data_IF_166028189728
#
_entry.id   IF_166028189728
#
_cell.length_a   1.000
_cell.length_b   1.000
_cell.length_c   1.000
_cell.angle_alpha   90.00
_cell.angle_beta   90.00
_cell.angle_gamma   90.00
#
_symmetry.space_group_name_H-M   'P 1'
#
loop_
_entity.id
_entity.type
_entity.pdbx_description
1 polymer ?
#
# COMPACT_ATOMS: atom_id res chain seq x y z
N UNK A 1 -28.51 14.41 -4.63
CA UNK A 1 -28.06 14.71 -5.78
C UNK A 1 -27.37 12.97 -6.04
N UNK A 2 -28.86 12.26 -6.69
CA UNK A 2 -28.46 11.19 -7.82
C UNK A 2 -27.74 11.78 -8.93
N UNK A 3 -26.39 11.27 -9.11
CA UNK A 3 -25.69 11.27 -10.34
C UNK A 3 -26.14 10.17 -11.20
N UNK A 4 -27.23 9.43 -12.17
CA UNK A 4 -27.10 8.33 -12.58
C UNK A 4 -26.47 7.98 -13.62
N UNK A 5 -25.39 8.07 -13.64
CA UNK A 5 -24.00 8.11 -14.92
C UNK A 5 -23.56 7.66 -13.54
N UNK A 6 -23.13 7.96 -13.23
CA UNK A 6 -22.14 7.71 -11.88
C UNK A 6 -22.53 6.59 -10.85
N UNK A 7 -24.02 5.85 -10.91
CA UNK A 7 -24.32 4.79 -10.60
C UNK A 7 -24.55 3.96 -11.14
N UNK A 8 -24.91 4.12 -12.65
CA UNK A 8 -24.50 3.51 -13.64
C UNK A 8 -23.49 2.53 -13.71
N UNK A 9 -22.17 3.43 -13.78
CA UNK A 9 -21.22 2.60 -14.23
C UNK A 9 -20.34 2.21 -13.08
N UNK A 10 -20.56 2.39 -11.64
CA UNK A 10 -20.68 1.58 -10.86
C UNK A 10 -21.73 -0.25 -10.64
N UNK A 11 -22.65 0.20 -11.63
CA UNK A 11 -23.51 -1.03 -11.55
C UNK A 11 -22.79 -1.99 -12.65
N UNK A 12 -22.37 -1.63 -13.78
CA UNK A 12 -21.45 -2.10 -14.84
C UNK A 12 -19.64 -2.56 -13.94
N UNK A 13 -19.81 -1.47 -13.24
CA UNK A 13 -18.53 -2.36 -12.93
C UNK A 13 -18.20 -3.33 -11.83
N UNK A 14 -19.46 -3.89 -10.88
CA UNK A 14 -19.93 -4.35 -10.08
C UNK A 14 -20.14 -5.20 -10.68
N UNK A 15 -20.90 -5.85 -12.23
CA UNK A 15 -21.32 -6.70 -13.18
C UNK A 15 -20.44 -7.29 -13.86
N UNK A 16 -19.42 -6.36 -14.08
CA UNK A 16 -18.10 -6.92 -14.60
C UNK A 16 -16.72 -7.53 -13.77
N UNK A 17 -17.01 -6.93 -12.41
CA UNK A 17 -16.55 -7.36 -11.60
C UNK A 17 -16.57 -8.83 -10.88
N UNK A 18 -17.92 -9.51 -11.37
CA UNK A 18 -18.50 -10.44 -10.48
C UNK A 18 -18.39 -11.47 -11.90
N UNK A 19 -18.15 -11.13 -13.27
CA UNK A 19 -18.43 -12.04 -14.07
C UNK A 19 -16.68 -12.40 -14.42
N UNK A 20 -15.46 -11.49 -14.09
CA UNK A 20 -14.27 -11.95 -13.74
C UNK A 20 -14.00 -12.56 -12.37
N UNK A 21 -14.94 -12.04 -11.17
CA UNK A 21 -14.72 -13.13 -10.67
C UNK A 21 -14.94 -14.89 -10.74
N UNK A 22 -16.12 -15.09 -11.44
CA UNK A 22 -16.17 -16.09 -11.14
C UNK A 22 -15.67 -16.57 -12.35
N UNK A 23 -14.88 -15.92 -13.72
CA UNK A 23 -13.98 -16.91 -14.27
C UNK A 23 -13.01 -16.87 -14.07
N UNK A 24 -12.18 -16.01 -13.44
CA UNK A 24 -11.03 -16.69 -12.44
C UNK A 24 -11.00 -17.69 -11.24
N UNK A 25 -12.22 -17.50 -10.69
CA UNK A 25 -12.74 -18.62 -9.83
C UNK A 25 -12.93 -20.14 -9.95
N UNK A 26 -13.48 -19.79 -11.51
CA UNK A 26 -13.78 -21.62 -11.45
C UNK A 26 -12.01 -22.08 -12.64
N UNK A 27 -11.67 -20.88 -13.25
CA UNK A 27 -9.88 -21.17 -13.55
C UNK A 27 -9.17 -21.66 -12.54
N UNK A 28 -9.07 -21.21 -11.53
CA UNK A 28 -7.70 -21.52 -10.16
C UNK A 28 -8.78 -22.37 -10.03
N UNK A 29 -9.82 -22.86 -9.55
CA UNK A 29 -10.51 -23.70 -9.00
C UNK A 29 -10.59 -25.49 -10.21
N UNK A 30 -10.60 -25.01 -11.07
CA UNK A 30 -9.92 -26.04 -12.56
C UNK A 30 -8.29 -26.43 -12.19
N UNK A 31 -7.73 -25.42 -12.10
CA UNK A 31 -6.07 -25.63 -12.37
C UNK A 31 -6.10 -26.54 -10.91
N UNK A 32 -6.50 -26.60 -9.84
CA UNK A 32 -6.27 -26.75 -8.73
C UNK A 32 -6.60 -27.87 -8.28
N UNK A 33 -7.77 -28.62 -9.35
CA UNK A 33 -7.79 -29.79 -9.15
C UNK A 33 -7.27 -30.84 -10.20
N UNK A 34 -6.37 -30.35 -11.29
CA UNK A 34 -5.25 -31.08 -12.17
C UNK A 34 -4.05 -31.06 -11.52
N UNK A 35 -4.01 -32.33 -11.33
CA UNK A 35 -2.21 -32.83 -11.40
C UNK A 35 -1.02 -31.94 -11.57
N UNK A 36 -1.25 -30.71 -13.34
CA UNK A 36 -0.06 -30.20 -13.49
C UNK A 36 -0.66 -29.03 -12.22
N UNK A 37 -0.82 -28.93 -11.39
CA UNK A 37 -0.47 -28.10 -10.45
C UNK A 37 0.92 -28.45 -9.71
N UNK A 38 1.28 -29.03 -9.50
CA UNK A 38 2.71 -29.41 -9.00
C UNK A 38 3.78 -28.94 -10.12
N UNK A 39 3.33 -28.92 -11.22
CA UNK A 39 4.46 -28.30 -12.21
C UNK A 39 4.35 -27.10 -12.97
N UNK A 40 3.60 -26.01 -11.90
CA UNK A 40 3.70 -25.06 -11.86
C UNK A 40 4.03 -24.08 -10.75
N UNK A 41 5.11 -24.37 -10.68
CA UNK A 41 6.63 -23.46 -9.93
C UNK A 41 5.83 -22.62 -8.63
N UNK A 42 4.57 -22.53 -8.60
CA UNK A 42 3.81 -21.98 -7.18
C UNK A 42 4.21 -23.27 -6.26
N UNK A 43 4.50 -22.74 -5.35
CA UNK A 43 5.07 -23.60 -3.93
C UNK A 43 3.85 -23.78 -3.65
N UNK A 44 3.82 -25.06 -2.95
CA UNK A 44 2.53 -26.09 -2.94
C UNK A 44 0.99 -25.17 -2.77
N UNK A 45 -0.07 -25.93 -2.57
CA UNK A 45 -1.36 -26.20 -2.61
C UNK A 45 -1.60 -25.32 -1.89
N UNK A 46 -1.14 -25.75 -0.99
CA UNK A 46 -1.30 -24.72 0.69
C UNK A 46 -0.61 -23.24 1.05
N UNK A 47 0.04 -23.43 0.20
CA UNK A 47 0.50 -22.18 0.30
C UNK A 47 -0.28 -21.06 -0.34
N UNK A 48 -0.85 -21.34 -1.70
CA UNK A 48 -1.50 -20.33 -2.39
C UNK A 48 -2.91 -20.69 -1.59
N UNK A 49 -3.18 -21.21 -0.99
CA UNK A 49 -4.15 -21.17 -0.37
C UNK A 49 -4.09 -20.29 0.96
N UNK A 50 -2.56 -20.11 1.75
CA UNK A 50 -2.65 -19.60 3.02
C UNK A 50 -1.93 -18.02 2.04
N UNK A 51 -1.68 -17.65 1.04
CA UNK A 51 -1.78 -16.52 0.02
C UNK A 51 -2.41 -15.69 -0.07
N UNK A 52 -3.56 -16.89 -0.82
CA UNK A 52 -4.92 -16.36 -1.22
C UNK A 52 -5.89 -15.64 0.22
N UNK A 53 -5.84 -16.49 1.13
CA UNK A 53 -6.70 -16.04 2.69
C UNK A 53 -6.20 -14.69 3.08
N UNK A 54 -4.58 -14.61 3.22
CA UNK A 54 -3.75 -13.64 3.71
C UNK A 54 -4.20 -12.19 2.74
N UNK A 55 -3.99 -12.75 1.10
CA UNK A 55 -4.78 -11.62 0.86
C UNK A 55 -6.04 -11.24 0.66
N UNK A 56 -7.35 -11.77 0.57
CA UNK A 56 -8.34 -11.62 1.62
C UNK A 56 -8.78 -10.34 2.50
N UNK A 57 -7.63 -10.98 3.67
CA UNK A 57 -7.50 -10.42 5.08
C UNK A 57 -7.47 -9.04 4.74
N UNK A 58 -5.72 -8.68 3.72
CA UNK A 58 -4.96 -7.57 3.59
C UNK A 58 -5.90 -6.39 2.81
N UNK A 59 -6.55 -7.09 2.03
CA UNK A 59 -7.00 -6.47 0.79
C UNK A 59 -8.62 -5.58 1.64
N UNK A 60 -9.58 -6.95 2.99
CA UNK A 60 -10.49 -6.44 3.49
C UNK A 60 -10.37 -5.09 4.70
N UNK A 61 -8.94 -5.45 4.87
CA UNK A 61 -8.73 -4.32 6.15
C UNK A 61 -8.40 -3.02 5.18
N UNK A 62 -7.44 -3.25 4.63
CA UNK A 62 -6.67 -2.28 3.42
C UNK A 62 -7.30 -1.20 2.78
N UNK A 63 -8.62 -1.95 2.42
CA UNK A 63 -9.71 -0.75 1.83
C UNK A 63 -10.62 0.02 2.62
N UNK A 64 -10.22 0.01 4.29
CA UNK A 64 -11.16 1.41 4.98
C UNK A 64 -9.68 2.38 4.83
N UNK A 65 -8.60 2.00 4.79
CA UNK A 65 -7.16 2.93 4.84
C UNK A 65 -7.24 3.18 3.59
N UNK A 66 -6.96 3.04 2.58
CA UNK A 66 -6.03 2.88 1.99
C UNK A 66 -7.22 3.28 0.31
N UNK A 67 -7.15 4.09 -0.78
CA UNK A 67 -6.09 5.46 -0.49
C UNK A 67 -6.65 6.58 0.56
N UNK A 68 -7.81 6.22 0.91
CA UNK A 68 -8.43 7.15 1.79
C UNK A 68 -9.58 6.64 2.58
N UNK A 69 -8.49 7.15 4.30
CA UNK A 69 -9.04 6.68 5.43
C UNK A 69 -10.92 6.85 5.19
N UNK A 70 -11.56 5.82 4.52
CA UNK A 70 -13.02 5.91 5.02
C UNK A 70 -13.67 5.57 6.22
N UNK A 71 -14.51 6.65 7.07
CA UNK A 71 -15.19 6.90 8.28
C UNK A 71 -15.87 5.68 8.32
N UNK A 72 -15.75 5.21 9.38
CA UNK A 72 -16.77 4.30 9.76
C UNK A 72 -18.37 4.40 9.61
N UNK A 73 -18.70 4.02 8.43
CA UNK A 73 -20.05 4.23 8.05
C UNK A 73 -21.60 4.37 9.27
N UNK A 74 -22.03 5.32 9.66
CA UNK A 74 -23.50 5.30 10.38
C UNK A 74 -24.75 6.01 9.93
N UNK A 75 -25.08 4.77 9.07
CA UNK A 75 -26.24 4.58 8.18
C UNK A 75 -26.96 5.11 9.50
N UNK A 76 -26.67 4.29 10.81
CA UNK A 76 -27.98 4.42 11.78
C UNK A 76 -27.34 4.99 13.01
N UNK A 77 -27.82 5.91 13.08
CA UNK A 77 -27.18 6.80 14.58
C UNK A 77 -27.53 6.33 15.58
N UNK A 78 -26.62 6.62 16.62
CA UNK A 78 -27.35 5.96 18.03
C UNK A 78 -28.51 6.29 18.93
N UNK A 79 -29.01 7.20 18.21
CA UNK A 79 -30.67 7.87 18.98
C UNK A 79 -31.44 7.62 17.93
N UNK A 80 -31.45 6.60 16.81
CA UNK A 80 -32.84 5.93 16.43
C UNK A 80 -32.77 4.81 17.62
N UNK A 81 -34.32 4.25 17.76
CA UNK A 81 -34.37 3.27 18.77
C UNK A 81 -34.31 2.21 18.39
N UNK A 82 -33.23 1.57 18.12
CA UNK A 82 -32.89 0.34 17.70
C UNK A 82 -31.78 -0.07 18.50
N UNK A 83 -32.25 -1.37 19.02
CA UNK A 83 -31.30 -2.43 19.91
C UNK A 83 -29.90 -1.69 19.14
N UNK A 84 -28.87 -2.31 20.43
CA UNK A 84 -27.36 -2.49 20.09
C UNK A 84 -27.05 -3.78 19.12
N UNK A 85 -27.86 -4.54 18.81
CA UNK A 85 -28.21 -5.80 18.35
C UNK A 85 -28.10 -6.07 16.43
N UNK A 86 -29.64 -5.06 16.80
CA UNK A 86 -30.14 -4.74 15.37
C UNK A 86 -29.23 -3.40 14.15
N UNK A 87 -28.89 -2.47 15.52
CA UNK A 87 -28.05 -1.50 14.72
C UNK A 87 -26.50 -1.86 14.26
N UNK A 88 -25.93 -2.82 15.45
CA UNK A 88 -24.75 -3.61 14.73
C UNK A 88 -24.74 -4.45 13.23
N UNK A 89 -26.04 -4.75 13.40
CA UNK A 89 -26.21 -6.17 12.02
C UNK A 89 -26.49 -5.30 11.08
N UNK A 90 -27.39 -3.78 10.96
CA UNK A 90 -27.89 -3.39 9.94
C UNK A 90 -26.28 -2.50 9.34
N UNK A 91 -25.59 -2.14 10.24
CA UNK A 91 -24.47 -1.68 10.01
C UNK A 91 -23.24 -2.45 9.08
N UNK A 92 -23.27 -3.48 9.57
CA UNK A 92 -22.46 -4.85 9.20
C UNK A 92 -23.02 -5.56 7.94
N UNK A 93 -24.23 -5.11 7.61
CA UNK A 93 -25.21 -5.39 6.75
C UNK A 93 -24.67 -4.69 5.07
N UNK A 94 -24.54 -3.22 5.57
CA UNK A 94 -24.14 -2.59 4.80
C UNK A 94 -23.37 -2.62 3.92
N UNK A 95 -22.17 -3.02 5.31
CA UNK A 95 -20.62 -2.75 4.53
C UNK A 95 -20.76 -3.97 3.65
N UNK A 96 -21.70 -5.10 3.84
CA UNK A 96 -21.43 -6.61 2.57
C UNK A 96 -21.88 -6.14 1.28
N UNK A 97 -23.04 -5.31 1.27
CA UNK A 97 -23.07 -4.25 -0.43
C UNK A 97 -22.56 -3.54 -0.74
N UNK A 98 -21.16 -3.59 -0.29
CA UNK A 98 -20.21 -2.93 -0.97
C UNK A 98 -20.01 -4.14 -2.25
N UNK A 99 -18.98 -3.15 -3.13
CA UNK A 99 -18.53 -3.97 -4.58
C UNK A 99 -17.45 -4.62 -4.26
N UNK A 100 -16.47 -4.77 -3.08
CA UNK A 100 -16.01 -5.81 -3.16
C UNK A 100 -16.19 -7.27 -2.57
N UNK A 101 -17.22 -7.26 -1.81
CA UNK A 101 -17.59 -8.80 -1.19
C UNK A 101 -18.50 -9.46 -2.37
N UNK A 102 -19.21 -8.65 -2.77
CA UNK A 102 -20.03 -9.50 -4.27
C UNK A 102 -18.76 -10.10 -5.25
N UNK A 103 -17.94 -9.62 -5.25
CA UNK A 103 -17.16 -10.40 -6.42
C UNK A 103 -16.16 -11.43 -5.65
N UNK A 104 -15.46 -11.11 -4.39
CA UNK A 104 -15.00 -12.14 -3.30
C UNK A 104 -15.69 -13.51 -3.09
N UNK A 105 -16.80 -13.21 -2.66
CA UNK A 105 -17.81 -14.08 -2.66
C UNK A 105 -18.10 -14.80 -3.87
N UNK A 106 -18.30 -14.20 -4.99
CA UNK A 106 -18.31 -15.34 -6.23
C UNK A 106 -17.38 -16.15 -6.52
N UNK A 107 -16.01 -15.16 -6.41
CA UNK A 107 -14.55 -16.18 -6.58
C UNK A 107 -15.03 -17.35 -5.81
N UNK A 108 -14.89 -17.32 -4.21
CA UNK A 108 -14.31 -18.26 -3.26
C UNK A 108 -15.54 -19.40 -3.59
N UNK A 109 -16.95 -18.90 -4.29
CA UNK A 109 -17.59 -20.15 -4.32
C UNK A 109 -17.64 -20.49 -5.56
N UNK A 110 -17.30 -19.92 -6.57
CA UNK A 110 -17.03 -20.57 -7.93
C UNK A 110 -15.84 -21.54 -7.82
N UNK A 111 -14.78 -20.85 -7.12
CA UNK A 111 -13.52 -21.84 -6.84
C UNK A 111 -13.85 -23.13 -6.06
N UNK A 112 -14.66 -23.06 -5.23
CA UNK A 112 -14.96 -24.10 -4.17
C UNK A 112 -15.64 -25.14 -5.18
N UNK A 113 -16.80 -24.83 -5.48
CA UNK A 113 -17.54 -25.97 -6.51
C UNK A 113 -16.80 -26.40 -7.39
N UNK A 114 -15.59 -25.65 -8.25
CA UNK A 114 -15.01 -26.25 -9.42
C UNK A 114 -13.93 -27.69 -9.22
N UNK A 115 -13.23 -26.73 -7.52
CA UNK A 115 -12.12 -28.08 -7.38
C UNK A 115 -12.85 -28.78 -6.62
N UNK A 116 -14.00 -29.22 -7.14
CA UNK A 116 -14.65 -30.32 -6.53
C UNK A 116 -14.28 -30.79 -4.78
N UNK A 117 -14.31 -32.56 -4.80
CA UNK A 117 -13.74 -33.10 -3.34
C UNK A 117 -12.83 -32.83 -2.87
N UNK A 118 -11.15 -31.90 -3.44
CA UNK A 118 -10.30 -30.89 -2.93
C UNK A 118 -10.68 -30.21 -2.03
N UNK A 119 -11.27 -28.81 -2.29
CA UNK A 119 -11.77 -28.11 -1.37
C UNK A 119 -13.18 -28.12 -0.69
N UNK A 120 -13.94 -28.49 -1.68
CA UNK A 120 -15.69 -28.42 -1.58
C UNK A 120 -16.36 -27.65 -0.25
N UNK A 121 -16.99 -27.77 0.33
CA UNK A 121 -17.91 -26.72 1.09
C UNK A 121 -17.20 -26.10 2.61
N UNK A 122 -16.05 -27.26 2.69
CA UNK A 122 -15.06 -26.33 3.97
C UNK A 122 -14.21 -25.30 3.40
N UNK A 123 -14.25 -25.40 2.44
CA UNK A 123 -12.97 -23.94 1.61
C UNK A 123 -14.13 -22.94 1.45
N UNK A 124 -15.29 -23.51 0.97
CA UNK A 124 -15.66 -22.04 1.03
C UNK A 124 -16.26 -21.40 2.17
N UNK A 125 -17.22 -22.22 3.31
CA UNK A 125 -17.20 -21.64 4.20
C UNK A 125 -15.88 -20.74 5.54
N UNK A 126 -15.04 -21.31 5.71
CA UNK A 126 -13.56 -21.13 5.62
C UNK A 126 -13.55 -19.56 5.28
N UNK A 127 -13.44 -19.78 3.60
CA UNK A 127 -13.12 -17.92 3.33
C UNK A 127 -14.79 -17.38 3.18
N UNK A 128 -15.16 -17.74 3.46
CA UNK A 128 -16.65 -17.22 4.09
C UNK A 128 -16.06 -16.15 5.67
N UNK A 129 -15.86 -17.26 6.11
CA UNK A 129 -15.37 -16.76 7.66
C UNK A 129 -14.23 -15.79 7.87
N UNK A 130 -13.29 -16.40 6.95
CA UNK A 130 -12.41 -14.91 7.19
C UNK A 130 -12.75 -13.58 6.51
N UNK A 131 -13.65 -13.96 5.03
CA UNK A 131 -13.96 -12.24 4.45
C UNK A 131 -14.86 -11.32 5.48
N UNK A 132 -15.89 -12.32 6.00
CA UNK A 132 -16.31 -11.98 7.37
C UNK A 132 -15.87 -11.19 8.59
N UNK A 133 -14.69 -11.97 9.19
CA UNK A 133 -14.07 -11.95 10.46
C UNK A 133 -13.00 -10.77 9.86
N UNK A 134 -12.39 -10.30 8.93
CA UNK A 134 -11.51 -9.32 8.32
C UNK A 134 -12.57 -8.28 8.08
N UNK A 135 -13.88 -8.30 7.70
CA UNK A 135 -14.87 -7.11 8.06
C UNK A 135 -14.89 -6.48 8.94
N UNK A 136 -15.09 -7.07 10.12
CA UNK A 136 -15.27 -7.28 11.53
C UNK A 136 -14.40 -6.74 12.04
N UNK A 137 -12.74 -6.94 11.98
CA UNK A 137 -11.96 -6.31 12.15
C UNK A 137 -11.63 -5.20 12.14
N UNK A 138 -11.62 -4.72 10.49
CA UNK A 138 -11.44 -3.56 10.14
C UNK A 138 -12.39 -2.58 10.82
N UNK A 139 -13.77 -3.10 10.82
CA UNK A 139 -14.67 -1.84 11.52
C UNK A 139 -14.27 -1.95 13.02
N UNK A 140 -13.51 -2.43 13.59
CA UNK A 140 -13.00 -2.56 15.26
C UNK A 140 -11.98 -1.34 14.85
N UNK A 141 -11.03 -1.83 14.35
CA UNK A 141 -9.71 -0.69 14.01
C UNK A 141 -10.35 0.75 13.66
N UNK A 142 -11.05 1.05 12.86
CA UNK A 142 -11.67 1.90 12.29
C UNK A 142 -12.55 2.93 13.81
N UNK A 143 -13.20 1.80 14.65
CA UNK A 143 -13.59 2.25 15.25
C UNK A 143 -12.75 3.02 16.50
N UNK A 144 -11.73 2.13 16.95
CA UNK A 144 -10.72 2.63 17.67
C UNK A 144 -9.77 3.95 17.47
N UNK A 145 -9.93 4.05 16.34
CA UNK A 145 -9.08 5.37 15.55
C UNK A 145 -9.78 6.20 15.50
N UNK A 146 -11.13 6.31 15.31
CA UNK A 146 -11.77 7.57 15.20
C UNK A 146 -12.25 7.88 16.43
N UNK A 147 -13.14 6.85 17.81
CA UNK A 147 -13.21 7.52 19.11
C UNK A 147 -12.22 7.66 19.66
N UNK A 148 -11.15 7.25 19.59
CA UNK A 148 -10.11 7.27 20.71
C UNK A 148 -10.14 6.59 21.95
N UNK A 149 -10.29 5.79 22.26
CA UNK A 149 -10.48 5.09 23.50
C UNK A 149 -9.49 4.98 24.51
N UNK A 150 -9.63 6.75 24.77
CA UNK A 150 -8.34 7.13 25.54
C UNK A 150 -8.38 6.44 26.70
N UNK A 151 -9.35 5.39 27.40
CA UNK A 151 -9.52 5.37 29.11
C UNK A 151 -9.90 3.74 29.16
N UNK A 152 -10.14 3.20 28.15
CA UNK A 152 -10.24 1.54 27.96
C UNK A 152 -9.25 0.75 27.11
N UNK A 153 -8.73 0.31 27.53
CA UNK A 153 -7.39 -0.72 26.91
C UNK A 153 -7.44 -1.88 26.65
N UNK A 154 -8.41 -2.54 27.38
CA UNK A 154 -9.87 -3.65 26.92
C UNK A 154 -9.96 -3.34 25.43
N UNK A 155 -10.74 -2.63 25.33
CA UNK A 155 -11.02 -2.16 23.81
C UNK A 155 -10.41 -2.75 22.80
N UNK A 156 -9.03 -2.08 22.54
CA UNK A 156 -8.06 -2.11 22.17
C UNK A 156 -6.91 -3.50 22.30
N UNK A 157 -7.70 -4.13 23.44
CA UNK A 157 -7.49 -5.41 23.76
C UNK A 157 -8.30 -6.37 22.57
N UNK A 158 -9.26 -6.09 22.88
CA UNK A 158 -9.73 -7.12 22.38
C UNK A 158 -10.05 -6.69 20.24
N UNK A 159 -9.38 -5.73 20.14
CA UNK A 159 -8.85 -5.89 18.60
C UNK A 159 -7.93 -6.23 17.89
N UNK A 160 -6.75 -6.34 18.56
CA UNK A 160 -5.72 -7.20 18.74
C UNK A 160 -5.59 -8.78 18.45
N UNK A 161 -6.60 -8.93 19.53
CA UNK A 161 -7.10 -10.41 19.99
C UNK A 161 -8.21 -10.98 18.80
N UNK A 162 -8.90 -10.27 18.32
CA UNK A 162 -9.53 -10.49 17.08
C UNK A 162 -8.71 -10.52 15.62
N UNK A 163 -7.32 -9.48 15.48
CA UNK A 163 -6.66 -9.71 14.47
C UNK A 163 -5.71 -11.03 14.26
N UNK A 164 -5.71 -11.58 15.89
CA UNK A 164 -4.91 -12.59 15.89
C UNK A 164 -5.62 -14.02 16.04
N UNK A 165 -6.74 -13.42 16.15
CA UNK A 165 -7.41 -15.05 15.96
C UNK A 165 -7.86 -15.33 14.13
N UNK A 166 -8.05 -14.30 13.50
CA UNK A 166 -8.13 -14.28 12.30
C UNK A 166 -6.71 -14.69 11.70
N UNK A 167 -5.68 -13.97 12.38
CA UNK A 167 -4.51 -14.43 11.72
C UNK A 167 -3.68 -15.78 11.87
N UNK A 168 -4.11 -16.66 13.23
CA UNK A 168 -3.36 -17.70 13.27
C UNK A 168 -4.25 -18.59 13.09
N UNK A 169 -6.12 -18.39 12.94
CA UNK A 169 -6.69 -19.24 12.16
C UNK A 169 -6.03 -19.78 10.85
N UNK A 170 -5.67 -19.02 10.10
CA UNK A 170 -5.06 -19.34 8.47
C UNK A 170 -3.54 -19.61 8.44
N UNK A 171 -2.66 -19.60 9.57
CA UNK A 171 -1.46 -19.93 9.87
C UNK A 171 -1.06 -21.61 10.42
N UNK A 172 -1.99 -21.95 11.62
CA UNK A 172 -1.90 -22.58 12.13
C UNK A 172 -2.75 -23.94 11.89
N UNK A 173 -3.48 -23.57 11.21
CA UNK A 173 -5.05 -24.91 10.22
C UNK A 173 -5.07 -24.47 8.53
N UNK A 174 -4.40 -24.77 7.97
CA UNK A 174 -4.40 -25.03 6.69
C UNK A 174 -5.38 -25.60 5.97
N UNK A 175 -6.04 -25.20 4.89
CA UNK A 175 -7.39 -25.64 4.46
C UNK A 175 -7.82 -27.48 4.50
N UNK A 176 -6.41 -27.92 4.18
CA UNK A 176 -5.91 -29.56 4.30
C UNK A 176 -6.16 -30.32 5.38
N UNK A 177 -5.37 -29.72 6.69
CA UNK A 177 -5.53 -30.00 7.75
C UNK A 177 -6.94 -29.88 8.17
N UNK A 178 -7.31 -30.89 8.43
CA UNK A 178 -8.85 -31.49 9.45
C UNK A 178 -9.21 -30.34 10.30
N UNK A 179 -9.29 -29.19 10.09
CA UNK A 179 -9.78 -28.23 10.75
C UNK A 179 -10.93 -28.52 10.97
N UNK A 180 -12.46 -29.03 12.26
CA UNK A 180 -13.74 -29.20 11.69
C UNK A 180 -14.21 -27.54 11.71
N UNK A 181 -14.87 -28.01 10.67
CA UNK A 181 -15.79 -26.47 10.28
C UNK A 181 -16.65 -26.07 11.58
N UNK A 182 -17.04 -26.29 12.50
CA UNK A 182 -17.29 -26.02 13.91
C UNK A 182 -16.45 -24.77 14.86
N UNK A 183 -14.87 -24.80 14.46
CA UNK A 183 -13.86 -24.13 14.62
C UNK A 183 -14.02 -22.67 14.34
N UNK A 184 -14.09 -22.84 12.91
CA UNK A 184 -14.11 -21.69 12.23
C UNK A 184 -14.98 -20.73 12.61
N UNK A 185 -16.47 -21.76 12.77
CA UNK A 185 -17.62 -21.25 13.02
C UNK A 185 -17.46 -20.79 14.29
N UNK A 186 -16.72 -21.33 15.52
CA UNK A 186 -16.84 -20.79 16.81
C UNK A 186 -15.90 -19.61 16.75
N UNK A 187 -14.68 -19.09 15.91
CA UNK A 187 -14.48 -17.74 16.15
C UNK A 187 -14.67 -17.04 14.94
N UNK A 188 -15.51 -17.08 14.19
CA UNK A 188 -16.30 -15.90 13.84
C UNK A 188 -17.42 -15.77 14.84
N UNK A 189 -18.29 -16.50 15.49
CA UNK A 189 -18.70 -15.98 16.54
C UNK A 189 -18.07 -15.30 17.89
N UNK A 190 -16.99 -15.50 18.20
CA UNK A 190 -15.87 -14.82 19.28
C UNK A 190 -15.84 -13.83 18.66
N UNK A 191 -15.27 -13.68 17.15
CA UNK A 191 -14.54 -11.97 16.35
C UNK A 191 -15.97 -11.28 16.20
N UNK A 192 -17.62 -12.08 15.99
CA UNK A 192 -18.64 -11.09 16.16
C UNK A 192 -19.32 -10.58 17.22
N UNK A 193 -18.71 -11.53 18.37
CA UNK A 193 -19.00 -11.12 20.00
C UNK A 193 -18.16 -9.75 20.31
N UNK A 194 -16.72 -9.57 19.86
CA UNK A 194 -16.21 -9.00 20.11
C UNK A 194 -16.70 -7.50 19.89
N UNK A 195 -16.48 -7.65 17.94
CA UNK A 195 -17.31 -6.42 17.31
C UNK A 195 -18.34 -5.93 17.56
N UNK A 196 -19.67 -6.56 18.28
CA UNK A 196 -20.44 -6.14 18.78
C UNK A 196 -20.43 -5.49 20.36
N UNK A 197 -19.22 -6.06 21.61
CA UNK A 197 -18.94 -5.15 22.67
C UNK A 197 -18.78 -3.69 22.19
N UNK A 198 -17.86 -3.90 21.29
CA UNK A 198 -17.06 -3.00 20.70
C UNK A 198 -18.25 -1.57 20.08
N UNK A 199 -18.78 -2.28 19.72
CA UNK A 199 -19.99 -1.11 19.27
C UNK A 199 -21.14 -0.82 20.01
N UNK A 200 -21.49 -1.26 21.20
CA UNK A 200 -22.23 -1.45 21.86
C UNK A 200 -21.40 0.09 23.03
N UNK A 201 -19.96 0.12 23.10
CA UNK A 201 -19.11 0.64 24.00
C UNK A 201 -18.87 2.28 23.31
N UNK A 202 -19.09 2.57 21.90
CA UNK A 202 -19.34 3.45 20.94
C UNK A 202 -19.79 4.77 21.80
N UNK A 203 -18.94 5.90 22.40
CA UNK A 203 -19.53 6.86 22.57
C UNK A 203 -20.51 7.53 22.06
N UNK A 204 -21.80 8.19 22.08
CA UNK A 204 -22.92 9.03 21.22
C UNK A 204 -22.20 9.51 20.06
N UNK A 205 -21.44 10.83 20.78
CA UNK A 205 -20.55 11.83 20.05
C UNK A 205 -19.21 11.42 19.48
N UNK A 206 -19.05 11.55 18.18
CA UNK A 206 -18.06 11.59 17.92
C UNK A 206 -17.07 12.44 18.33
N UNK A 207 -15.77 12.75 19.12
CA UNK A 207 -15.05 13.41 19.19
C UNK A 207 -14.15 13.85 18.19
N UNK A 208 -15.04 14.52 17.37
CA UNK A 208 -14.88 16.02 16.26
C UNK A 208 -13.95 17.22 17.06
N UNK A 209 -13.14 16.80 18.15
CA UNK A 209 -12.46 17.83 18.42
C UNK A 209 -11.00 17.28 17.81
N UNK A 210 -10.78 18.04 16.73
CA UNK A 210 -9.76 18.79 15.96
C UNK A 210 -8.96 19.73 17.22
N UNK A 211 -8.11 18.76 18.28
CA UNK A 211 -7.63 19.78 19.31
C UNK A 211 -6.69 20.57 18.31
N UNK A 212 -6.17 21.28 17.23
CA UNK A 212 -5.70 21.93 17.36
C UNK A 212 -4.70 22.05 18.98
N UNK A 213 -4.16 21.06 19.21
CA UNK A 213 -2.83 21.23 20.20
C UNK A 213 -1.96 22.05 18.73
N UNK A 214 -1.54 23.00 19.35
CA UNK A 214 -0.10 23.43 18.78
C UNK A 214 1.29 22.72 18.75
N UNK A 215 0.94 21.55 18.88
CA UNK A 215 2.36 20.63 18.25
C UNK A 215 3.00 21.76 17.51
N UNK A 216 4.10 21.91 18.65
CA UNK A 216 5.29 22.35 17.60
C UNK A 216 5.64 21.24 16.90
N UNK A 217 5.12 20.37 15.62
CA UNK A 217 5.15 20.00 14.73
C UNK A 217 6.34 20.97 13.48
N UNK A 218 7.32 19.99 13.25
CA UNK A 218 7.98 20.39 12.24
C UNK A 218 7.10 20.71 10.92
N UNK A 219 7.82 21.87 10.13
CA UNK A 219 6.79 22.44 8.92
C UNK A 219 6.87 21.39 7.85
N UNK A 220 8.22 20.39 8.20
CA UNK A 220 8.10 19.42 6.95
C UNK A 220 7.48 18.10 7.16
N UNK A 221 7.54 17.82 8.86
CA UNK A 221 6.87 16.58 9.06
C UNK A 221 4.91 17.19 8.99
N UNK A 222 4.65 18.33 8.81
CA UNK A 222 2.76 18.60 8.48
C UNK A 222 2.73 19.16 7.10
N UNK A 223 3.67 19.16 6.09
CA UNK A 223 3.86 18.73 4.92
C UNK A 223 3.93 17.34 4.42
N UNK A 224 4.88 16.56 4.82
CA UNK A 224 4.38 15.06 4.39
C UNK A 224 3.53 14.43 5.21
N UNK A 225 3.16 14.48 6.43
CA UNK A 225 2.33 13.53 7.14
C UNK A 225 0.45 14.25 7.09
N UNK A 226 0.65 15.45 6.59
CA UNK A 226 -1.22 15.85 6.76
C UNK A 226 -1.15 16.12 5.16
N UNK A 227 -0.35 16.35 4.26
CA UNK A 227 -0.61 16.30 2.51
C UNK A 227 -1.11 14.50 2.03
N UNK A 228 -2.65 14.25 2.39
CA UNK A 228 -3.32 13.12 1.92
C UNK A 228 -2.22 12.55 0.98
N UNK A 229 -2.15 13.12 -0.13
CA UNK A 229 -1.78 12.72 -1.78
C UNK A 229 -0.54 12.29 -1.56
N UNK A 230 0.03 12.69 -1.08
CA UNK A 230 1.83 12.59 -0.67
C UNK A 230 2.22 11.56 0.28
N UNK A 231 1.35 11.50 1.12
CA UNK A 231 1.00 10.29 2.78
C UNK A 231 0.55 9.08 1.83
N UNK A 232 -0.06 8.78 1.51
CA UNK A 232 -0.62 7.82 0.32
C UNK A 232 0.04 7.29 -0.78
N UNK A 233 0.89 8.32 -1.52
CA UNK A 233 1.36 7.82 -2.31
C UNK A 233 3.37 6.66 -1.74
N UNK A 234 3.40 7.78 -0.64
CA UNK A 234 4.63 7.36 0.26
C UNK A 234 4.13 5.95 0.78
N UNK A 235 2.72 5.59 1.79
CA UNK A 235 2.47 4.94 2.22
C UNK A 235 2.67 3.18 1.32
N UNK A 236 2.24 3.81 -0.15
CA UNK A 236 2.25 2.74 -1.71
C UNK A 236 3.50 2.07 -1.60
N UNK A 237 4.37 3.11 -1.39
CA UNK A 237 6.01 2.95 -2.01
C UNK A 237 6.43 1.79 -1.03
N UNK A 238 6.40 2.43 0.35
CA UNK A 238 6.81 1.50 1.75
C UNK A 238 5.90 0.20 1.79
N UNK A 239 4.66 -0.22 1.50
CA UNK A 239 4.12 -1.04 1.42
C UNK A 239 4.68 -1.78 0.47
N UNK A 240 4.55 -1.63 -0.76
CA UNK A 240 5.24 -2.52 -1.57
C UNK A 240 6.41 -2.98 -1.67
N UNK A 241 6.99 -1.96 -0.79
CA UNK A 241 8.76 -2.36 -0.93
C UNK A 241 8.83 -3.16 0.14
N UNK A 242 8.21 -3.28 1.71
CA UNK A 242 8.39 -4.49 2.90
C UNK A 242 8.02 -5.74 2.03
N UNK A 243 6.24 -5.72 1.67
CA UNK A 243 5.97 -6.43 0.89
C UNK A 243 6.57 -7.27 0.11
N UNK A 244 7.58 -6.85 -1.45
CA UNK A 244 8.25 -7.32 -2.05
C UNK A 244 9.61 -7.98 -1.36
N UNK A 245 10.48 -6.71 -0.27
CA UNK A 245 11.67 -7.81 0.19
C UNK A 245 11.34 -8.50 1.03
N UNK A 246 10.84 -8.66 2.16
CA UNK A 246 9.44 -9.67 2.92
C UNK A 246 9.45 -10.74 2.72
N UNK A 247 8.63 -10.93 1.34
CA UNK A 247 8.62 -11.98 0.73
C UNK A 247 9.64 -12.63 0.08
N UNK A 248 10.69 -11.77 -0.43
CA UNK A 248 11.73 -12.05 -0.93
C UNK A 248 12.45 -13.15 -0.19
N UNK A 249 13.09 -12.34 0.95
CA UNK A 249 13.57 -12.92 1.92
C UNK A 249 13.15 -13.93 2.31
N UNK A 250 11.75 -14.19 2.38
CA UNK A 250 10.92 -15.33 2.95
C UNK A 250 11.52 -16.79 2.36
N UNK A 251 11.26 -16.33 0.87
CA UNK A 251 11.18 -17.38 -0.31
C UNK A 251 13.02 -17.54 0.09
N UNK A 252 13.42 -17.16 -0.54
CA UNK A 252 14.96 -17.42 -0.39
C UNK A 252 15.58 -18.06 0.95
N UNK A 253 14.63 -17.80 2.20
CA UNK A 253 15.14 -18.47 3.25
C UNK A 253 14.24 -20.16 2.95
N UNK A 254 13.64 -20.46 2.45
CA UNK A 254 12.96 -21.80 2.57
C UNK A 254 12.93 -22.69 0.85
N UNK A 255 13.16 -21.58 -0.15
CA UNK A 255 14.09 -22.50 -1.35
C UNK A 255 15.28 -22.39 -1.73
N UNK A 256 16.14 -21.24 -1.10
CA UNK A 256 17.29 -21.30 -1.39
C UNK A 256 17.63 -20.30 -2.68
N UNK A 257 16.43 -19.29 -3.34
CA UNK A 257 16.47 -19.03 -4.42
C UNK A 257 15.48 -17.51 -4.22
N UNK A 258 15.87 -16.47 -4.90
CA UNK A 258 14.93 -15.41 -4.96
C UNK A 258 13.90 -15.62 -5.87
N UNK A 259 12.89 -14.66 -5.61
CA UNK A 259 11.60 -14.45 -5.87
C UNK A 259 11.96 -14.08 -7.58
N UNK A 260 11.01 -15.00 -8.45
CA UNK A 260 11.25 -14.73 -9.82
C UNK A 260 12.36 -15.25 -10.20
N UNK A 261 13.47 -15.97 -9.60
CA UNK A 261 14.91 -15.99 -10.26
C UNK A 261 15.52 -14.83 -10.49
N UNK A 262 15.39 -13.54 -10.28
CA UNK A 262 15.38 -12.27 -11.03
C UNK A 262 15.89 -11.10 -9.97
N UNK A 263 17.27 -11.22 -9.42
CA UNK A 263 18.13 -10.42 -8.69
C UNK A 263 18.03 -9.32 -9.36
N UNK A 264 17.41 -8.53 -10.07
CA UNK A 264 17.38 -7.18 -10.92
C UNK A 264 16.40 -6.84 -10.11
N UNK A 265 15.34 -7.52 -10.10
CA UNK A 265 13.61 -7.27 -9.36
C UNK A 265 13.74 -6.98 -7.86
N UNK A 266 15.08 -7.30 -6.90
CA UNK A 266 15.62 -7.00 -5.61
C UNK A 266 16.03 -5.56 -5.60
N UNK A 267 17.12 -5.54 -6.83
CA UNK A 267 17.82 -4.47 -6.57
C UNK A 267 16.81 -3.33 -7.09
N UNK A 268 15.86 -3.46 -7.82
CA UNK A 268 14.93 -1.83 -8.09
C UNK A 268 14.78 -1.95 -7.06
N UNK A 269 13.54 -2.84 -5.79
CA UNK A 269 12.90 -2.74 -4.74
C UNK A 269 14.09 -2.36 -3.21
N UNK A 270 15.07 -2.56 -3.51
CA UNK A 270 16.29 -2.35 -2.30
C UNK A 270 16.85 -0.98 -2.68
N UNK A 271 17.08 -0.77 -3.88
CA UNK A 271 17.20 1.05 -4.10
C UNK A 271 15.88 2.03 -3.64
N UNK A 272 16.24 3.02 -3.67
CA UNK A 272 15.48 4.31 -3.49
C UNK A 272 14.60 4.26 -4.46
N UNK A 273 14.58 4.32 -5.13
CA UNK A 273 14.41 4.36 -6.87
C UNK A 273 12.05 4.26 -6.40
N UNK A 274 11.95 4.01 -5.97
CA UNK A 274 10.35 3.75 -5.28
C UNK A 274 9.59 5.18 -4.90
N UNK A 275 10.89 5.71 -3.94
CA UNK A 275 10.13 7.28 -3.49
C UNK A 275 10.13 8.38 -4.44
N UNK A 276 11.26 8.32 -4.68
CA UNK A 276 11.04 9.25 -6.37
C UNK A 276 10.23 8.99 -7.79
N UNK A 277 10.28 7.60 -8.07
CA UNK A 277 8.89 7.44 -9.20
C UNK A 277 7.94 7.92 -8.38
N UNK A 278 7.15 7.78 -7.51
CA UNK A 278 5.84 7.54 -6.93
C UNK A 278 5.81 9.54 -6.24
N UNK A 279 6.79 10.09 -5.82
CA UNK A 279 6.64 11.46 -4.96
C UNK A 279 7.60 12.53 -5.46
N UNK A 280 8.79 12.40 -5.63
CA UNK A 280 9.82 13.31 -5.50
C UNK A 280 9.86 13.84 -6.84
N UNK A 281 9.87 13.16 -8.11
CA UNK A 281 10.48 13.05 -9.61
C UNK A 281 9.03 14.05 -10.01
N UNK A 282 7.59 14.64 -8.91
CA UNK A 282 7.05 15.69 -9.45
C UNK A 282 7.15 16.14 -7.70
N UNK A 283 7.57 16.62 -6.55
CA UNK A 283 7.29 17.09 -5.51
C UNK A 283 6.63 18.61 -5.78
N UNK A 284 6.45 19.19 -6.83
CA UNK A 284 5.68 20.67 -6.84
C UNK A 284 4.63 20.19 -7.38
N UNK A 285 4.01 19.02 -8.13
CA UNK A 285 2.54 18.41 -8.51
C UNK A 285 2.13 18.47 -7.34
N UNK A 286 2.72 17.85 -6.15
CA UNK A 286 1.77 18.11 -4.76
C UNK A 286 2.02 19.09 -3.74
N UNK A 287 2.87 20.09 -4.33
CA UNK A 287 3.22 21.27 -3.56
C UNK A 287 3.12 22.42 -4.03
N UNK A 288 2.31 22.90 -5.12
CA UNK A 288 2.44 24.11 -6.07
C UNK A 288 1.60 24.95 -5.57
N UNK A 289 1.19 25.67 -4.36
CA UNK A 289 1.17 26.74 -3.15
C UNK A 289 2.44 26.87 -2.39
N UNK A 290 3.05 26.10 -2.15
CA UNK A 290 4.53 25.79 -1.58
C UNK A 290 5.30 26.24 -2.30
N UNK A 291 5.62 26.05 -3.41
CA UNK A 291 6.50 26.48 -4.69
C UNK A 291 6.20 28.04 -4.89
N UNK A 292 4.96 28.55 -4.88
CA UNK A 292 4.49 30.07 -5.58
C UNK A 292 5.18 30.77 -4.03
N UNK A 293 5.15 30.31 -2.70
CA UNK A 293 5.50 31.14 -1.64
C UNK A 293 6.90 31.05 -1.65
N UNK A 294 7.85 30.24 -1.95
CA UNK A 294 8.85 29.83 -1.91
C UNK A 294 10.01 30.69 -2.88
N UNK A 295 9.19 30.51 -4.01
CA UNK A 295 9.43 31.38 -5.39
C UNK A 295 9.29 33.16 -5.39
N UNK A 296 8.96 33.17 -4.23
CA UNK A 296 8.80 34.60 -3.66
C UNK A 296 10.31 35.24 -2.87
N UNK A 297 10.83 34.04 -2.46
CA UNK A 297 12.05 34.57 -1.83
C UNK A 297 13.15 35.30 -1.95
N UNK A 298 14.13 35.93 -1.94
CA UNK A 298 15.28 36.58 -2.43
C UNK A 298 16.45 35.57 -3.31
N UNK A 299 16.24 34.79 -2.44
CA UNK A 299 16.86 33.59 -3.22
C UNK A 299 16.56 32.47 -3.43
N UNK A 300 15.49 32.37 -4.45
CA UNK A 300 14.07 31.02 -4.54
C UNK A 300 15.03 29.78 -4.90
N UNK A 301 15.76 30.02 -5.67
CA UNK A 301 16.32 28.80 -6.40
C UNK A 301 17.15 27.55 -5.33
N UNK A 302 17.75 28.63 -4.00
CA UNK A 302 18.90 27.96 -3.06
C UNK A 302 17.14 28.06 -2.19
N UNK A 303 16.21 28.30 -1.54
CA UNK A 303 15.14 28.44 -0.64
C UNK A 303 14.22 26.30 -1.07
N UNK A 304 13.97 26.17 -2.80
CA UNK A 304 13.46 24.88 -3.16
C UNK A 304 14.72 24.27 -3.01
N UNK A 305 15.62 24.22 -3.16
CA UNK A 305 16.63 23.14 -3.19
C UNK A 305 16.71 22.91 -1.47
N UNK A 306 17.15 24.07 -0.54
CA UNK A 306 16.87 23.75 0.86
C UNK A 306 15.53 22.70 1.17
N UNK A 307 14.63 23.28 0.56
CA UNK A 307 12.89 22.67 1.21
C UNK A 307 12.78 21.40 0.43
N UNK A 308 13.19 21.38 -0.73
CA UNK A 308 13.07 19.46 -1.45
C UNK A 308 13.93 18.85 -0.74
N UNK A 309 15.02 18.87 -0.34
CA UNK A 309 16.04 17.99 0.65
C UNK A 309 15.67 18.06 1.68
N UNK A 310 14.89 19.04 2.67
CA UNK A 310 14.37 18.80 3.81
C UNK A 310 13.41 17.89 3.78
N UNK A 311 12.15 17.18 2.84
CA UNK A 311 11.28 17.26 2.80
C UNK A 311 11.51 15.68 2.13
N UNK A 312 12.62 15.85 1.57
CA UNK A 312 13.27 14.22 1.23
C UNK A 312 13.61 13.05 2.05
N UNK A 313 14.68 14.00 2.94
CA UNK A 313 15.45 13.01 4.30
C UNK A 313 14.26 12.26 4.82
N UNK A 314 13.23 12.43 5.51
CA UNK A 314 12.69 11.25 6.35
C UNK A 314 12.22 10.32 5.69
N UNK A 315 11.66 10.11 4.71
CA UNK A 315 11.40 9.22 4.00
C UNK A 315 12.64 8.27 3.23
N UNK A 316 13.85 9.28 2.66
CA UNK A 316 14.64 8.71 1.90
C UNK A 316 15.26 7.88 3.45
N UNK A 317 15.47 8.30 4.74
CA UNK A 317 16.47 7.94 5.83
C UNK A 317 15.12 6.37 6.51
N UNK A 318 14.25 6.49 6.08
CA UNK A 318 13.24 5.07 6.19
C UNK A 318 13.04 3.98 5.18
N UNK A 319 13.94 4.92 4.11
CA UNK A 319 14.21 3.45 2.93
C UNK A 319 15.14 2.90 3.27
N UNK A 320 16.23 3.79 3.48
CA UNK A 320 17.80 3.48 3.96
C UNK A 320 17.61 2.17 4.84
N UNK A 321 17.00 2.60 5.91
CA UNK A 321 16.97 1.58 7.12
C UNK A 321 16.02 0.33 6.74
N UNK A 322 14.95 0.41 6.24
CA UNK A 322 14.52 -0.74 5.16
C UNK A 322 15.46 -1.64 4.60
N UNK A 323 16.04 -1.16 3.65
CA UNK A 323 17.28 -1.22 2.70
C UNK A 323 18.23 -2.24 3.12
N UNK A 324 18.83 -1.33 4.29
CA UNK A 324 20.04 -1.82 4.94
C UNK A 324 19.75 -2.91 5.31
N UNK A 325 18.28 -3.16 6.51
CA UNK A 325 18.23 -4.54 7.05
C UNK A 325 17.84 -5.34 6.07
N UNK A 326 17.71 -5.37 4.63
CA UNK A 326 17.49 -6.57 3.72
C UNK A 326 19.04 -6.68 3.31
N UNK A 327 19.90 -5.90 2.99
CA UNK A 327 21.61 -6.58 3.16
C UNK A 327 22.05 -7.02 4.01
N UNK A 328 21.52 -6.42 4.96
CA UNK A 328 22.50 -6.78 6.54
C UNK A 328 21.94 -8.66 6.02
N UNK A 329 20.95 -9.28 5.89
CA UNK A 329 20.32 -10.69 5.82
C UNK A 329 21.27 -11.59 4.72
N UNK A 330 21.76 -10.81 3.89
CA UNK A 330 22.76 -10.72 2.61
C UNK A 330 23.82 -10.33 2.82
N UNK A 331 24.92 -10.89 3.63
CA UNK A 331 26.15 -10.68 3.35
C UNK A 331 27.21 -10.41 2.37
N UNK A 332 26.82 -11.49 1.40
CA UNK A 332 27.87 -11.30 0.02
C UNK A 332 27.13 -10.12 -0.81
N UNK A 333 26.09 -9.46 -0.29
CA UNK A 333 24.74 -8.14 -1.28
C UNK A 333 25.21 -6.74 -0.54
N UNK A 334 25.69 -7.04 0.69
CA UNK A 334 25.55 -5.69 1.64
C UNK A 334 26.59 -4.89 1.46
N UNK A 335 27.82 -5.07 1.28
CA UNK A 335 29.01 -4.00 0.39
C UNK A 335 28.47 -3.28 -0.80
N UNK A 336 28.12 -4.04 -1.89
CA UNK A 336 27.88 -3.55 -3.23
C UNK A 336 26.64 -3.31 -3.00
N UNK A 337 25.20 -3.88 -2.33
CA UNK A 337 24.34 -2.69 -2.13
C UNK A 337 24.26 -1.71 -1.49
N UNK A 338 24.82 -1.36 -0.48
CA UNK A 338 24.72 0.17 0.06
C UNK A 338 25.87 1.34 -0.64
N UNK A 339 27.15 0.18 -1.47
CA UNK A 339 27.83 1.35 -2.59
C UNK A 339 26.37 1.51 -3.32
N UNK A 340 26.04 1.05 -4.20
CA UNK A 340 24.95 1.09 -4.93
C UNK A 340 23.53 2.00 -4.74
N UNK A 341 23.27 1.81 -3.26
CA UNK A 341 21.71 2.49 -3.21
C UNK A 341 22.35 4.12 -3.04
N UNK A 342 23.37 4.27 -2.45
CA UNK A 342 24.49 5.56 -2.12
C UNK A 342 24.00 6.08 -3.69
N UNK A 343 24.73 5.49 -4.23
CA UNK A 343 24.91 6.12 -5.91
C UNK A 343 23.48 6.34 -6.56
N UNK A 344 22.70 5.58 -6.26
CA UNK A 344 20.78 5.89 -6.61
C UNK A 344 20.76 6.55 -6.19
N UNK A 345 20.71 6.72 -4.59
CA UNK A 345 20.04 8.00 -3.98
C UNK A 345 20.51 9.54 -4.32
N UNK A 346 21.73 9.10 -4.64
CA UNK A 346 22.09 10.75 -4.72
C UNK A 346 21.57 11.15 -6.50
N UNK A 347 21.87 10.55 -7.51
CA UNK A 347 21.43 10.55 -8.92
C UNK A 347 19.91 10.99 -8.91
N UNK A 348 19.50 10.15 -7.90
CA UNK A 348 17.58 10.32 -8.00
C UNK A 348 17.59 11.41 -6.93
N UNK A 349 18.03 12.24 -6.69
CA UNK A 349 18.03 13.26 -5.26
C UNK A 349 18.04 14.38 -6.35
N UNK A 350 19.10 14.31 -7.70
CA UNK A 350 19.17 15.42 -8.31
C UNK A 350 18.43 15.46 -9.34
N UNK A 351 17.96 14.31 -9.84
CA UNK A 351 17.27 14.18 -10.99
C UNK A 351 15.63 13.98 -10.97
N UNK A 352 15.29 14.01 -9.38
CA UNK A 352 14.07 14.22 -8.97
C UNK A 352 13.84 15.36 -8.93
N UNK A 353 14.64 16.41 -8.35
CA UNK A 353 14.51 17.83 -7.81
C UNK A 353 14.77 18.49 -9.80
N UNK A 354 15.46 18.31 -10.44
CA UNK A 354 15.22 18.60 -12.05
C UNK A 354 14.12 18.32 -12.53
N UNK A 355 13.09 17.03 -12.87
CA UNK A 355 12.15 16.80 -13.08
C UNK A 355 11.23 17.73 -12.53
N UNK A 356 11.07 17.53 -11.23
CA UNK A 356 9.83 18.03 -10.59
C UNK A 356 9.63 19.29 -10.84
N UNK A 357 10.98 20.04 -11.68
CA UNK A 357 10.75 21.45 -12.06
C UNK A 357 10.70 21.55 -13.57
N UNK A 358 10.95 20.29 -14.76
CA UNK A 358 11.11 20.87 -15.84
C UNK A 358 9.72 20.06 -16.51
N UNK A 359 9.07 19.49 -15.83
CA UNK A 359 8.19 18.58 -16.31
C UNK A 359 6.88 18.06 -15.36
N UNK A 360 6.59 19.06 -14.22
CA UNK A 360 5.55 18.62 -13.38
C UNK A 360 4.23 18.34 -13.58
N UNK A 361 3.35 17.37 -13.24
CA UNK A 361 2.14 17.05 -13.33
C UNK A 361 1.22 17.68 -12.23
N UNK A 362 0.28 17.73 -12.76
CA UNK A 362 -0.79 18.39 -10.91
C UNK A 362 -1.34 17.17 -10.66
N UNK A 363 -1.10 17.26 -9.38
CA UNK A 363 -1.78 16.04 -8.98
C UNK A 363 -3.15 16.21 -7.91
N UNK A 364 -4.66 16.14 -8.81
CA UNK A 364 -5.42 16.46 -8.21
C UNK A 364 -5.82 15.66 -6.90
N UNK A 365 -6.24 14.28 -7.48
CA UNK A 365 -6.82 13.03 -6.84
C UNK A 365 -5.31 12.18 -6.05
N UNK A 366 -5.96 11.67 -4.87
CA UNK A 366 -5.14 10.71 -3.96
C UNK A 366 -4.91 9.59 -5.07
N UNK A 367 -5.33 8.96 -5.86
CA UNK A 367 -5.08 8.19 -6.88
C UNK A 367 -5.03 8.80 -8.22
N UNK A 368 -4.61 9.16 -9.10
CA UNK A 368 -4.61 8.86 -10.37
C UNK A 368 -3.97 7.96 -10.82
N UNK A 369 -4.88 7.12 -12.08
CA UNK A 369 -4.48 6.45 -13.25
C UNK A 369 -3.60 6.46 -14.29
N UNK A 370 -3.68 7.93 -14.37
CA UNK A 370 -2.62 8.39 -15.26
C UNK A 370 -1.36 8.86 -13.98
N UNK A 371 0.16 8.49 -14.57
CA UNK A 371 1.15 8.05 -14.06
C UNK A 371 1.58 9.63 -13.22
N UNK A 372 1.92 9.75 -11.95
CA UNK A 372 1.78 10.91 -11.32
C UNK A 372 3.20 11.50 -11.18
N UNK A 373 4.13 10.77 -12.22
CA UNK A 373 5.39 11.29 -12.81
C UNK A 373 5.39 11.47 -14.00
N UNK A 374 6.83 11.70 -14.40
CA UNK A 374 7.09 11.96 -15.94
C UNK A 374 7.46 10.66 -16.24
N UNK A 375 7.14 10.08 -17.36
CA UNK A 375 7.14 8.51 -17.68
C UNK A 375 9.05 8.67 -17.80
N UNK A 376 9.80 9.37 -18.84
CA UNK A 376 11.54 9.56 -18.64
C UNK A 376 11.69 9.57 -17.55
N UNK A 377 11.45 10.23 -16.71
CA UNK A 377 11.98 10.27 -15.13
C UNK A 377 12.30 8.98 -14.58
N UNK A 378 10.91 8.08 -14.63
CA UNK A 378 11.14 7.11 -14.18
C UNK A 378 11.96 5.53 -14.90
N UNK A 379 12.02 5.99 -16.23
CA UNK A 379 12.55 5.46 -17.11
C UNK A 379 14.05 5.60 -16.48
N UNK A 380 14.29 7.11 -16.76
CA UNK A 380 15.82 6.95 -16.24
C UNK A 380 16.30 6.36 -14.85
N UNK A 381 15.30 6.39 -14.03
CA UNK A 381 15.54 6.21 -12.59
C UNK A 381 15.72 4.54 -12.41
N UNK A 382 14.32 3.62 -13.03
CA UNK A 382 14.91 2.73 -13.85
C UNK A 382 16.26 2.04 -14.47
N UNK A 383 16.55 2.66 -15.33
CA UNK A 383 17.91 2.36 -15.88
C UNK A 383 19.15 2.66 -15.36
N UNK A 384 19.24 3.64 -14.36
CA UNK A 384 20.24 3.84 -13.69
C UNK A 384 20.42 3.25 -12.56
N UNK A 385 19.67 2.28 -11.73
CA UNK A 385 19.38 1.36 -11.08
C UNK A 385 19.76 -0.45 -11.94
N UNK A 386 19.28 -0.41 -13.23
CA UNK A 386 19.29 -1.21 -14.22
C UNK A 386 21.52 -1.33 -14.18
N UNK A 387 21.93 -0.17 -14.80
CA UNK A 387 23.45 0.01 -14.90
C UNK A 387 24.24 -0.42 -13.48
N UNK A 388 23.50 -0.07 -12.32
CA UNK A 388 24.61 -0.34 -11.13
C UNK A 388 23.99 -1.45 -10.96
N UNK A 389 23.05 -2.35 -10.90
CA UNK A 389 22.77 -4.00 -10.51
C UNK A 389 24.16 -4.51 -11.85
N UNK A 390 24.57 -3.98 -12.67
CA UNK A 390 25.84 -4.62 -13.55
C UNK A 390 26.43 -4.85 -12.71
N UNK A 391 27.00 -4.21 -11.77
CA UNK A 391 28.39 -3.90 -11.25
C UNK A 391 28.72 -5.57 -10.28
N UNK A 392 27.61 -6.35 -10.01
CA UNK A 392 27.66 -7.64 -9.93
C UNK A 392 28.22 -8.56 -10.50
N UNK A 393 27.75 -8.21 -11.91
CA UNK A 393 28.70 -9.25 -12.86
C UNK A 393 30.16 -8.58 -13.17
N UNK A 394 30.27 -7.28 -13.23
CA UNK A 394 31.90 -7.49 -14.16
C UNK A 394 32.36 -5.76 -13.02
N UNK A 395 33.87 -5.84 -12.66
CA UNK A 395 34.65 -4.87 -12.01
C UNK A 395 34.74 -3.60 -12.67
N UNK A 396 34.41 -3.42 -13.76
CA UNK A 396 34.87 -2.01 -14.59
C UNK A 396 33.57 -1.13 -14.24
N UNK A 397 31.91 -1.60 -14.00
CA UNK A 397 31.21 -1.28 -13.28
C UNK A 397 31.15 -0.26 -12.34
N UNK A 398 31.90 -0.51 -11.64
CA UNK A 398 32.07 0.14 -10.14
C UNK A 398 32.46 1.50 -10.82
N UNK A 399 32.91 1.92 -11.87
CA UNK A 399 33.13 3.16 -12.33
C UNK A 399 32.46 3.99 -12.91
N UNK A 400 30.97 3.74 -12.71
CA UNK A 400 29.98 4.12 -12.65
C UNK A 400 29.50 5.36 -11.51
N UNK A 401 29.71 4.55 -10.44
CA UNK A 401 30.00 5.47 -9.03
C UNK A 401 30.59 6.76 -9.19
N UNK A 402 31.54 6.88 -9.66
CA UNK A 402 32.48 8.35 -9.90
C UNK A 402 31.45 9.01 -11.07
N UNK A 403 31.05 8.52 -11.69
CA UNK A 403 30.49 9.12 -13.34
C UNK A 403 28.91 9.52 -12.55
N UNK A 404 28.22 8.53 -11.78
CA UNK A 404 27.00 9.24 -11.05
C UNK A 404 26.95 10.65 -10.55
N UNK A 405 28.06 10.49 -9.43
CA UNK A 405 28.58 11.78 -8.86
C UNK A 405 28.69 13.24 -9.63
N UNK A 406 29.46 12.99 -10.40
CA UNK A 406 29.75 13.73 -12.06
C UNK A 406 29.04 13.99 -12.35
N UNK A 407 27.79 13.39 -13.22
CA UNK A 407 26.38 13.79 -13.53
C UNK A 407 26.08 14.32 -12.85
N UNK A 408 25.83 13.72 -11.48
CA UNK A 408 24.57 14.56 -10.50
C UNK A 408 25.41 15.70 -10.09
N UNK A 409 26.46 16.53 -9.55
CA UNK A 409 26.95 17.63 -9.83
C UNK A 409 26.59 18.53 -10.87
N UNK A 410 26.90 18.50 -12.17
CA UNK A 410 26.57 19.18 -13.17
C UNK A 410 25.22 18.90 -13.76
N UNK A 411 23.82 18.26 -13.22
CA UNK A 411 22.90 18.56 -13.38
C UNK A 411 22.34 19.65 -12.36
N UNK A 412 23.11 19.18 -11.14
CA UNK A 412 22.41 19.76 -10.27
C UNK A 412 23.07 21.39 -10.18
N UNK A 413 24.41 21.64 -10.90
CA UNK A 413 24.59 23.26 -11.32
C UNK A 413 23.71 23.74 -12.32
N UNK A 414 23.65 22.97 -13.59
CA UNK A 414 22.68 23.35 -14.56
C UNK A 414 21.19 23.74 -13.93
N UNK A 415 20.53 23.10 -12.98
CA UNK A 415 19.12 22.80 -12.31
C UNK A 415 19.22 24.24 -11.68
N UNK A 416 20.39 24.90 -11.13
CA UNK A 416 20.23 26.04 -10.26
C UNK A 416 20.41 26.95 -11.28
N UNK A 417 21.47 26.88 -12.23
CA UNK A 417 21.81 28.08 -13.00
C UNK A 417 20.28 28.45 -13.78
N UNK A 418 20.11 27.32 -14.38
CA UNK A 418 18.45 27.72 -15.43
C UNK A 418 17.39 27.51 -14.53
N UNK A 419 17.14 28.14 -13.25
CA UNK A 419 15.95 28.00 -12.11
C UNK A 419 14.83 29.01 -13.21
N UNK A 420 15.38 30.51 -13.60
CA UNK A 420 14.57 31.13 -14.65
C UNK A 420 13.97 30.71 -15.33
N UNK A 421 14.44 30.21 -16.09
CA UNK A 421 13.94 29.32 -17.31
C UNK A 421 12.86 28.22 -17.22
N UNK A 422 13.25 27.16 -15.95
CA UNK A 422 12.64 26.32 -15.74
C UNK A 422 11.34 27.07 -14.86
N UNK A 423 11.12 28.27 -14.36
CA UNK A 423 10.26 28.78 -13.46
C UNK A 423 9.34 28.76 -14.25
N UNK A 424 9.20 29.25 -15.53
CA UNK A 424 8.58 29.71 -16.76
C UNK A 424 7.34 28.19 -16.86
N UNK A 425 8.53 27.18 -17.17
CA UNK A 425 8.24 25.92 -17.23
C UNK A 425 6.92 25.41 -16.55
N UNK A 426 7.77 25.20 -15.15
CA UNK A 426 6.85 24.97 -14.00
C UNK A 426 5.49 25.70 -13.71
N UNK A 427 5.42 26.83 -13.69
CA UNK A 427 3.87 27.68 -13.72
C UNK A 427 3.10 27.32 -15.04
N UNK A 428 3.79 26.96 -16.03
CA UNK A 428 2.61 26.50 -17.30
C UNK A 428 2.03 25.21 -17.29
N UNK A 429 2.90 24.26 -16.09
CA UNK A 429 2.32 22.71 -16.93
C UNK A 429 1.30 22.80 -15.54
N UNK A 430 1.78 23.79 -13.90
CA UNK A 430 0.90 23.84 -13.00
C UNK A 430 -0.48 24.12 -12.76
N UNK A 431 -0.25 25.59 -13.61
CA UNK A 431 -1.45 26.57 -13.47
C UNK A 431 -2.18 26.62 -15.05
N UNK A 432 -1.90 25.92 -16.37
CA UNK A 432 -2.70 26.25 -17.12
C UNK A 432 -3.60 25.14 -17.41
N UNK A 433 -4.46 24.98 -17.27
CA UNK A 433 -6.27 24.53 -17.53
C UNK A 433 -5.84 24.10 -19.21
#
# INVERSE_FOLDING_TARGET
MFNPRKQLGRFFGLVFGVIFAVFYGLLFGYLFSTDDWEEVDLSSRENFLIGLALFFIFMTILRGFYPTYHQLNTWVRPFFPLSGFKRYNLKLSSDFASAFFIPALAFTVSMGLMAGDQLGLPFIVKYLVIILGANIVRRMVQAVLEYRFSSKPILAGFVIVSLAAVIVLQISYPVYTSSPIWADLLTFVLIYGCGLIVEEHLPVERKQTAKVEKKNRSIVSSLLFQNKKIRSSLLVGFIFKLGFLGADSYVRLTSGEHIFESDFLVWLFASPVLIFNYVYNNLWGYHRSLWLTLDRSPNASNALQNYYLRLLWPPLAADFVISTVYFILYPEWTVIGIISWISIAIISIVFGFYWSMLKPRLILKTITTKGNTFFWSNMLSILFTMLLYGMLFTKWLYWLVPVYFIVSAIVFYYAKKEYPELRKALFKELFKE
#
